data_IF_511888816983
#
_entry.id   IF_511888816983
#
_cell.length_a   1.000
_cell.length_b   1.000
_cell.length_c   1.000
_cell.angle_alpha   90.00
_cell.angle_beta   90.00
_cell.angle_gamma   90.00
#
_symmetry.space_group_name_H-M   'P 1'
#
loop_
_entity.id
_entity.type
_entity.pdbx_description
1 polymer ?
#
# COMPACT_ATOMS: atom_id res chain seq x y z
N UNK A 1 9.26 5.13 -3.81
CA UNK A 1 9.34 4.97 -2.39
C UNK A 1 8.56 3.49 -2.21
N UNK A 2 7.43 2.66 -2.95
CA UNK A 2 6.98 1.27 -2.96
C UNK A 2 8.37 0.21 -3.03
N UNK A 3 9.06 0.45 -4.26
CA UNK A 3 10.06 -0.52 -4.67
C UNK A 3 11.30 -0.39 -3.23
N UNK A 4 11.46 0.59 -2.44
CA UNK A 4 12.38 0.31 -1.22
C UNK A 4 11.60 0.29 -0.04
N UNK A 5 9.98 0.05 0.48
CA UNK A 5 9.93 -0.36 1.17
C UNK A 5 9.24 -1.93 1.10
N UNK A 6 9.15 -2.53 -0.11
CA UNK A 6 8.99 -3.52 -0.59
C UNK A 6 10.12 -4.75 -0.50
N UNK A 7 11.21 -3.73 -0.38
CA UNK A 7 12.75 -4.55 -0.49
C UNK A 7 12.78 -4.66 1.41
N UNK A 8 11.94 -3.93 2.29
CA UNK A 8 12.31 -3.72 3.78
C UNK A 8 10.99 -4.40 4.88
N UNK A 9 10.22 -4.24 4.20
CA UNK A 9 8.99 -4.78 4.64
C UNK A 9 7.78 -5.90 3.94
N UNK A 10 7.58 -6.82 4.38
CA UNK A 10 6.20 -7.47 3.81
C UNK A 10 5.15 -7.48 3.87
N UNK A 11 4.56 -6.26 3.22
CA UNK A 11 3.14 -5.98 3.93
C UNK A 11 2.53 -5.21 2.29
N UNK A 12 1.41 -5.34 2.18
CA UNK A 12 0.34 -4.45 1.29
C UNK A 12 0.62 -3.02 1.02
N UNK A 13 1.44 -2.23 0.17
CA UNK A 13 2.01 -1.09 0.09
C UNK A 13 0.75 -0.27 -1.06
N UNK A 14 0.20 0.55 -0.52
CA UNK A 14 -0.76 1.44 -1.24
C UNK A 14 -0.48 3.01 -1.18
N UNK A 15 0.84 3.34 -2.52
CA UNK A 15 1.23 4.29 -2.69
C UNK A 15 0.23 5.62 -3.08
N UNK A 16 0.46 6.99 -2.40
CA UNK A 16 -0.82 8.01 -2.47
C UNK A 16 -0.83 8.33 -4.10
N UNK A 17 0.07 8.75 -4.30
CA UNK A 17 0.23 9.41 -5.71
C UNK A 17 0.32 10.96 -5.37
N UNK A 18 0.98 11.18 -4.03
CA UNK A 18 0.74 12.71 -3.24
C UNK A 18 -0.67 13.53 -2.83
N UNK A 19 -0.81 14.61 -3.74
CA UNK A 19 -1.89 15.04 -3.47
C UNK A 19 -3.30 14.72 -4.94
N UNK A 20 -2.77 13.52 -5.04
CA UNK A 20 -3.81 12.79 -5.90
C UNK A 20 -4.67 11.80 -5.51
N UNK A 21 -4.63 11.83 -4.11
CA UNK A 21 -5.24 10.91 -3.25
C UNK A 21 -6.28 11.82 -2.65
N UNK A 22 -6.10 13.53 -2.48
CA UNK A 22 -7.74 13.55 -2.68
C UNK A 22 -8.64 14.03 -3.73
N UNK A 23 -8.53 13.22 -4.94
CA UNK A 23 -8.93 13.02 -5.94
C UNK A 23 -9.83 11.73 -5.92
N UNK A 24 -9.11 10.75 -5.10
CA UNK A 24 -8.87 9.32 -5.98
C UNK A 24 -10.13 8.47 -4.93
N UNK A 25 -11.22 8.49 -5.30
CA UNK A 25 -11.97 7.95 -3.97
C UNK A 25 -11.94 6.18 -4.23
N UNK A 26 -11.86 5.59 -5.31
CA UNK A 26 -11.23 4.09 -5.28
C UNK A 26 -10.27 4.07 -4.69
N UNK A 27 -9.23 4.72 -4.43
CA UNK A 27 -8.13 4.02 -3.43
C UNK A 27 -7.69 4.72 -2.23
N UNK A 28 -9.17 5.67 -2.00
CA UNK A 28 -9.42 5.86 -0.44
C UNK A 28 -10.17 4.84 0.16
N UNK A 29 -11.16 4.62 -0.55
CA UNK A 29 -12.35 3.06 -0.11
C UNK A 29 -11.41 2.10 0.10
N UNK A 30 -10.17 1.79 -0.66
CA UNK A 30 -8.96 0.83 -0.29
C UNK A 30 -8.37 0.54 0.97
N UNK A 31 -8.06 2.00 1.23
CA UNK A 31 -7.19 2.50 2.48
C UNK A 31 -8.24 2.64 3.17
N UNK A 32 -9.66 2.58 3.39
CA UNK A 32 -10.44 2.39 4.36
C UNK A 32 -10.55 0.90 4.62
N UNK A 33 -10.73 -0.11 3.51
CA UNK A 33 -11.05 -1.14 3.58
C UNK A 33 -10.09 -2.35 4.64
N UNK A 34 -8.98 -1.77 4.37
CA UNK A 34 -7.18 -2.13 4.63
C UNK A 34 -7.73 -1.69 6.41
N UNK A 35 -7.35 -0.56 6.38
CA UNK A 35 -7.56 0.02 8.15
C UNK A 35 -8.82 -0.87 8.61
N UNK A 36 -9.99 -1.01 8.44
CA UNK A 36 -11.26 -1.92 8.94
C UNK A 36 -10.21 -3.47 8.73
N UNK A 37 -9.94 -3.92 8.04
CA UNK A 37 -9.57 -5.50 8.00
C UNK A 37 -7.95 -5.74 8.74
N UNK A 38 -7.25 -5.03 8.39
CA UNK A 38 -5.65 -5.24 9.04
C UNK A 38 -4.98 -4.19 9.77
N UNK A 39 -5.91 -2.90 10.03
CA UNK A 39 -5.23 -1.74 10.12
C UNK A 39 -4.08 -0.77 8.88
N UNK A 40 -3.64 0.11 9.42
CA UNK A 40 -2.87 0.69 8.01
C UNK A 40 -1.98 1.68 9.17
N UNK A 41 -0.84 1.49 8.44
CA UNK A 41 0.50 2.65 8.78
C UNK A 41 0.53 3.74 8.02
N UNK A 42 0.37 4.56 7.98
CA UNK A 42 1.17 5.91 7.26
C UNK A 42 1.99 6.29 7.32
N UNK A 43 3.06 6.20 6.05
CA UNK A 43 4.38 6.79 6.28
C UNK A 43 4.44 7.95 5.17
N UNK A 44 4.40 8.94 5.50
CA UNK A 44 5.00 10.12 4.32
C UNK A 44 5.98 10.57 4.96
N UNK A 45 6.67 11.54 4.06
CA UNK A 45 7.70 12.82 4.15
C UNK A 45 7.64 13.40 5.26
N UNK A 46 8.54 13.86 5.88
CA UNK A 46 8.29 14.91 6.91
C UNK A 46 8.30 16.08 6.55
N UNK A 47 7.76 16.89 5.49
CA UNK A 47 7.55 17.96 4.86
C UNK A 47 5.91 18.66 4.80
N UNK A 48 5.43 19.35 4.83
CA UNK A 48 4.31 20.55 4.61
C UNK A 48 3.41 19.65 4.02
N UNK A 49 3.82 18.96 2.87
CA UNK A 49 3.12 18.33 1.62
C UNK A 49 3.06 16.84 2.42
N UNK A 50 3.50 15.78 3.05
CA UNK A 50 3.72 14.85 3.38
C UNK A 50 2.25 15.17 4.75
N UNK A 51 2.53 15.91 5.58
CA UNK A 51 1.76 16.30 6.87
C UNK A 51 0.32 16.59 6.36
N UNK A 52 -0.08 17.54 5.48
CA UNK A 52 -1.13 17.61 4.71
C UNK A 52 -1.91 16.71 4.32
N UNK A 53 -1.22 15.67 3.79
CA UNK A 53 -1.58 14.68 3.20
C UNK A 53 -2.28 13.05 3.96
N UNK A 54 -1.06 13.07 5.35
CA UNK A 54 -1.18 12.29 6.49
C UNK A 54 -3.01 12.90 7.38
N UNK A 55 -2.72 13.99 7.08
CA UNK A 55 -4.19 14.55 8.05
C UNK A 55 -5.04 14.41 7.35
N UNK A 56 -5.34 14.17 5.79
CA UNK A 56 -6.31 14.28 4.85
C UNK A 56 -6.83 13.02 4.97
N UNK A 57 -5.77 11.34 5.36
CA UNK A 57 -6.05 10.32 5.57
C UNK A 57 -6.55 9.92 6.74
N UNK A 58 -6.13 10.53 7.93
CA UNK A 58 -6.73 10.90 9.32
C UNK A 58 -7.98 11.13 9.54
N UNK A 59 -7.96 11.99 8.45
CA UNK A 59 -9.87 12.93 8.43
C UNK A 59 -10.51 11.62 7.59
N UNK A 60 -10.18 11.07 6.88
CA UNK A 60 -11.09 10.17 5.43
C UNK A 60 -11.28 9.02 6.33
N UNK A 61 -10.32 8.34 6.96
CA UNK A 61 -10.71 7.12 7.74
C UNK A 61 -11.15 7.25 9.29
N UNK A 62 -12.38 6.85 9.08
CA UNK A 62 -13.06 6.81 10.67
C UNK A 62 -13.32 5.69 11.13
N UNK A 63 -13.09 4.46 10.73
CA UNK A 63 -13.23 3.42 11.30
C UNK A 63 -11.95 2.41 10.86
N UNK A 64 -11.56 1.62 12.36
CA UNK A 64 -10.65 0.86 12.02
C UNK A 64 -9.34 1.21 12.51
N UNK A 65 -8.21 0.99 12.27
CA UNK A 65 -6.91 0.76 13.00
C UNK A 65 -5.64 1.77 12.46
N UNK A 66 -5.40 3.03 12.74
CA UNK A 66 -4.59 3.78 11.62
C UNK A 66 -3.64 4.21 12.89
N UNK A 67 -2.33 4.08 12.11
CA UNK A 67 -1.09 4.08 12.92
C UNK A 67 -0.58 4.59 11.78
N UNK A 68 0.55 5.80 12.54
CA UNK A 68 1.58 6.43 11.98
C UNK A 68 2.87 6.39 12.25
N UNK A 69 3.71 6.17 11.35
CA UNK A 69 5.08 6.01 11.12
C UNK A 69 5.69 7.84 10.70
N UNK A 70 6.68 8.59 11.50
CA UNK A 70 7.24 9.44 11.21
C UNK A 70 8.94 9.40 11.41
N UNK A 71 9.72 9.43 9.72
CA UNK A 71 10.79 9.29 9.28
C UNK A 71 11.78 10.55 10.32
N UNK A 72 12.93 10.81 10.61
CA UNK A 72 13.27 11.81 11.28
C UNK A 72 13.70 12.67 9.71
N UNK A 73 13.92 13.85 9.99
CA UNK A 73 14.08 15.02 9.43
C UNK A 73 15.75 14.87 9.00
N UNK A 74 15.85 14.30 7.61
CA UNK A 74 17.44 14.80 7.28
C UNK A 74 17.38 15.64 6.28
N UNK A 75 18.13 16.30 6.10
CA UNK A 75 18.12 17.18 5.06
C UNK A 75 19.32 16.85 4.19
N UNK A 76 18.53 16.86 2.82
CA UNK A 76 19.67 16.56 1.81
C UNK A 76 19.15 16.64 0.43
N UNK A 77 19.71 16.33 -0.95
CA UNK A 77 19.15 16.33 -2.38
C UNK A 77 19.26 14.46 -2.47
N UNK A 78 18.00 14.61 -3.06
CA UNK A 78 17.90 13.39 -3.43
C UNK A 78 18.67 13.33 -4.98
N UNK A 79 19.60 12.21 -5.19
CA UNK A 79 20.34 11.78 -5.90
C UNK A 79 19.62 12.36 -7.57
N UNK A 80 18.14 11.56 -7.59
CA UNK A 80 17.11 11.57 -8.41
C UNK A 80 16.84 13.08 -9.32
N UNK A 81 16.87 13.90 -8.36
CA UNK A 81 15.89 15.11 -8.50
C UNK A 81 16.99 16.26 -8.95
N UNK A 82 16.95 17.07 -9.64
CA UNK A 82 17.50 18.28 -9.89
C UNK A 82 18.03 19.54 -9.12
N UNK A 83 16.75 19.59 -8.22
CA UNK A 83 17.25 20.81 -7.06
C UNK A 83 16.76 19.80 -5.72
N UNK A 84 16.60 19.98 -4.40
CA UNK A 84 16.22 19.77 -3.26
C UNK A 84 14.57 20.34 -3.25
N UNK A 85 14.27 19.47 -2.50
CA UNK A 85 12.63 19.68 -1.98
C UNK A 85 12.84 21.13 -1.33
N UNK A 86 10.86 21.74 -1.03
CA UNK A 86 11.41 22.88 -0.89
C UNK A 86 11.54 23.38 0.14
N UNK A 87 11.96 22.25 1.28
CA UNK A 87 11.86 22.80 2.67
C UNK A 87 13.54 22.07 3.07
N UNK A 88 14.37 21.20 1.59
CA UNK A 88 15.68 20.79 1.62
C UNK A 88 15.63 19.48 2.26
N UNK A 89 14.14 19.13 3.09
CA UNK A 89 14.31 17.78 3.08
C UNK A 89 14.39 16.19 2.08
N UNK A 90 14.85 15.15 2.75
CA UNK A 90 14.80 13.86 1.75
C UNK A 90 13.74 13.40 2.12
N UNK A 91 12.60 12.87 1.17
CA UNK A 91 11.95 12.09 0.99
C UNK A 91 11.88 10.93 1.21
N UNK A 92 11.08 9.62 1.79
CA UNK A 92 11.05 8.60 1.99
C UNK A 92 11.96 7.69 0.84
N UNK A 93 12.39 7.72 0.11
CA UNK A 93 13.90 7.40 -0.83
C UNK A 93 14.61 7.76 -0.67
N UNK A 94 15.21 9.01 0.12
CA UNK A 94 16.40 9.23 0.40
C UNK A 94 16.84 9.22 2.05
N UNK A 95 15.45 8.65 2.74
CA UNK A 95 15.66 8.21 3.84
C UNK A 95 16.60 6.48 4.42
N UNK A 96 17.66 6.76 5.58
CA UNK A 96 18.13 5.37 4.94
C UNK A 96 17.41 4.15 5.61
N UNK A 97 17.25 3.24 5.58
CA UNK A 97 16.62 1.64 5.62
C UNK A 97 16.39 1.68 7.27
N UNK A 98 17.60 2.00 8.11
CA UNK A 98 17.09 1.98 9.34
C UNK A 98 16.38 2.85 9.87
N UNK A 99 16.40 4.04 9.78
CA UNK A 99 15.28 5.20 9.92
C UNK A 99 13.99 4.60 9.72
N UNK A 100 14.32 4.10 8.20
CA UNK A 100 12.67 3.49 8.21
C UNK A 100 12.02 2.77 8.89
N UNK A 101 13.01 1.69 9.68
CA UNK A 101 12.76 0.63 10.25
C UNK A 101 12.38 1.13 11.78
N UNK A 102 13.05 2.23 12.05
CA UNK A 102 12.97 3.01 13.69
C UNK A 102 11.57 3.42 13.70
N UNK A 103 11.34 3.84 12.12
CA UNK A 103 9.88 4.59 12.33
C UNK A 103 8.48 3.99 12.22
N UNK A 104 8.68 2.23 11.36
CA UNK A 104 7.81 1.89 11.76
C UNK A 104 7.79 1.18 13.13
N UNK A 105 8.84 0.36 13.62
CA UNK A 105 8.59 -0.05 15.11
C UNK A 105 8.01 1.11 16.40
N UNK A 106 8.56 2.46 15.92
CA UNK A 106 7.77 3.13 16.97
C UNK A 106 6.31 3.54 16.83
N UNK A 107 6.09 3.18 15.69
CA UNK A 107 4.52 3.61 15.47
C UNK A 107 3.92 2.47 15.67
N UNK A 108 4.09 1.48 16.99
CA UNK A 108 3.74 0.78 17.64
C UNK A 108 3.40 -0.68 16.73
N UNK A 109 3.74 -0.70 15.96
CA UNK A 109 3.79 -2.21 15.05
C UNK A 109 5.25 -2.47 14.89
N UNK A 110 5.45 -4.22 16.41
CA UNK A 110 6.17 -4.52 15.50
C UNK A 110 6.15 -5.15 14.50
N UNK A 111 7.01 -4.81 13.50
CA UNK A 111 7.08 -5.30 12.12
C UNK A 111 8.39 -6.53 12.87
N UNK A 112 7.42 -7.93 13.30
CA UNK A 112 8.09 -9.13 12.77
C UNK A 112 8.48 -9.33 11.49
N UNK A 113 10.06 -9.27 11.58
CA UNK A 113 10.36 -9.69 10.31
C UNK A 113 10.06 -10.99 10.05
N UNK A 114 8.73 -11.16 9.34
CA UNK A 114 8.10 -12.25 8.55
C UNK A 114 9.07 -12.59 7.80
N UNK A 115 9.44 -13.43 7.97
CA UNK A 115 10.20 -14.40 6.51
C UNK A 115 9.13 -13.95 5.13
N UNK A 116 9.33 -13.77 4.64
CA UNK A 116 8.39 -13.26 2.79
C UNK A 116 7.73 -14.87 3.19
N UNK A 117 6.52 -14.98 3.19
CA UNK A 117 5.55 -15.91 2.98
C UNK A 117 5.85 -15.95 1.19
N UNK A 118 5.65 -17.32 1.03
CA UNK A 118 5.94 -17.30 -0.77
C UNK A 118 4.35 -16.98 -1.12
N UNK A 119 4.12 -16.54 -2.06
CA UNK A 119 2.91 -16.16 -2.78
C UNK A 119 2.39 -17.07 -3.47
N UNK A 120 1.22 -17.10 -3.02
CA UNK A 120 0.24 -18.53 -3.27
C UNK A 120 -0.75 -18.20 -4.88
N UNK A 121 -0.85 -16.83 -5.02
CA UNK A 121 -1.27 -16.73 -6.11
C UNK A 121 -0.61 -16.07 -7.42
N UNK A 122 -0.44 -16.50 -8.26
CA UNK A 122 0.66 -16.10 -9.34
C UNK A 122 -0.43 -15.45 -10.43
N UNK A 123 0.66 -14.57 -11.64
CA UNK A 123 -0.37 -14.61 -12.85
C UNK A 123 -0.70 -15.13 -13.86
N UNK A 124 -0.21 -16.68 -13.51
CA UNK A 124 -0.44 -18.18 -14.25
C UNK A 124 -1.67 -18.54 -13.56
N UNK A 125 -2.10 -18.28 -12.37
CA UNK A 125 -3.17 -19.20 -11.71
C UNK A 125 -4.56 -17.96 -12.52
N UNK A 126 -4.26 -16.81 -12.35
CA UNK A 126 -5.11 -15.65 -13.17
C UNK A 126 -5.36 -16.01 -14.25
N UNK A 127 -4.64 -16.58 -15.28
CA UNK A 127 -4.94 -17.02 -16.34
C UNK A 127 -6.02 -18.59 -16.41
N UNK A 128 -6.00 -19.35 -15.37
CA UNK A 128 -6.20 -20.50 -15.39
C UNK A 128 -7.52 -20.38 -14.76
N UNK A 129 -7.74 -19.15 -13.78
CA UNK A 129 -9.30 -19.32 -13.42
C UNK A 129 -10.04 -17.94 -14.25
N UNK A 130 -9.39 -17.90 -15.98
CA UNK A 130 -10.36 -16.74 -16.82
C UNK A 130 -10.33 -15.48 -15.84
N UNK A 131 -8.99 -14.83 -14.96
CA UNK A 131 -9.12 -13.43 -14.82
C UNK A 131 -8.21 -12.88 -15.47
N UNK A 132 -7.31 -13.36 -16.45
CA UNK A 132 -6.35 -13.07 -17.29
C UNK A 132 -6.69 -13.43 -18.46
N UNK A 133 -6.39 -12.93 -19.70
CA UNK A 133 -6.29 -13.25 -21.24
C UNK A 133 -7.17 -13.57 -21.68
N UNK A 134 -8.35 -13.99 -21.51
CA UNK A 134 -9.91 -14.31 -21.76
C UNK A 134 -10.62 -13.21 -21.86
N UNK A 135 -11.25 -12.97 -23.57
CA UNK A 135 -12.65 -12.02 -23.66
C UNK A 135 -13.19 -11.35 -22.68
N UNK A 136 -13.63 -12.37 -21.77
CA UNK A 136 -14.51 -12.25 -20.01
C UNK A 136 -13.59 -12.13 -18.76
N UNK A 137 -12.28 -12.00 -19.42
CA UNK A 137 -11.18 -11.71 -17.78
C UNK A 137 -11.40 -10.42 -17.27
N UNK A 138 -11.30 -9.26 -17.72
CA UNK A 138 -12.24 -7.75 -17.22
C UNK A 138 -13.64 -8.19 -16.38
N UNK A 139 -14.59 -8.80 -16.71
CA UNK A 139 -15.96 -8.85 -16.35
C UNK A 139 -15.59 -9.78 -15.37
N UNK A 140 -14.80 -10.69 -15.38
CA UNK A 140 -14.72 -11.91 -14.27
C UNK A 140 -14.21 -10.82 -13.24
N UNK A 141 -13.15 -10.78 -13.67
CA UNK A 141 -12.35 -9.76 -12.39
C UNK A 141 -13.58 -8.77 -11.95
N UNK A 142 -14.15 -7.97 -12.77
CA UNK A 142 -14.74 -7.21 -12.00
C UNK A 142 -16.32 -7.49 -11.19
N UNK A 143 -16.88 -8.65 -11.57
CA UNK A 143 -17.33 -9.45 -10.83
C UNK A 143 -16.65 -9.61 -9.47
N UNK A 144 -15.79 -10.44 -9.21
CA UNK A 144 -14.67 -10.64 -7.83
C UNK A 144 -14.52 -9.59 -7.24
N UNK A 145 -14.05 -8.22 -7.87
CA UNK A 145 -13.41 -6.88 -7.28
C UNK A 145 -14.52 -6.56 -6.11
N UNK A 146 -15.77 -6.78 -6.65
CA UNK A 146 -17.02 -6.46 -6.03
C UNK A 146 -17.77 -7.58 -5.33
N UNK A 147 -17.59 -8.86 -5.21
CA UNK A 147 -17.36 -9.85 -4.07
C UNK A 147 -16.31 -9.25 -2.72
N UNK A 148 -15.57 -9.09 -3.29
CA UNK A 148 -14.48 -8.69 -2.47
C UNK A 148 -14.15 -7.36 -2.01
N UNK A 149 -15.20 -6.26 -2.24
CA UNK A 149 -15.29 -5.08 -1.81
C UNK A 149 -14.15 -3.95 -2.17
N UNK A 150 -13.58 -4.60 -3.19
CA UNK A 150 -12.29 -4.19 -3.79
C UNK A 150 -12.75 -3.10 -5.24
N UNK A 151 -11.48 -2.40 -5.37
CA UNK A 151 -11.77 -1.00 -6.36
C UNK A 151 -12.18 -1.57 -7.89
N UNK A 152 -13.06 -1.24 -8.47
CA UNK A 152 -13.38 -1.68 -10.08
C UNK A 152 -12.04 -1.69 -10.45
N UNK A 153 -11.18 -0.60 -10.61
CA UNK A 153 -10.45 -0.42 -11.63
C UNK A 153 -8.75 -0.72 -10.92
N UNK A 154 -8.86 -2.03 -9.70
CA UNK A 154 -7.35 -1.89 -9.38
C UNK A 154 -6.68 -2.59 -10.43
N UNK A 155 -5.58 -2.64 -10.56
CA UNK A 155 -4.58 -3.12 -11.71
C UNK A 155 -3.99 -5.01 -11.34
N UNK A 156 -4.22 -5.64 -12.25
CA UNK A 156 -3.57 -7.15 -11.90
C UNK A 156 -2.22 -7.17 -10.58
N UNK A 157 -1.69 -6.81 -10.98
CA UNK A 157 -0.61 -6.29 -10.03
C UNK A 157 -0.74 -5.56 -8.52
N UNK A 158 -1.45 -5.14 -8.24
CA UNK A 158 -2.35 -4.42 -6.74
C UNK A 158 -3.46 -5.89 -6.65
N UNK A 159 -3.95 -6.58 -7.21
CA UNK A 159 -4.63 -7.18 -6.89
C UNK A 159 -3.72 -8.53 -6.45
N UNK A 160 -3.17 -9.01 -7.10
CA UNK A 160 -2.15 -10.20 -6.90
C UNK A 160 -1.17 -9.97 -5.26
N UNK A 161 -0.54 -8.38 -5.20
CA UNK A 161 -0.10 -8.27 -4.19
C UNK A 161 -1.22 -8.12 -2.87
N UNK A 162 -2.36 -7.84 -2.96
CA UNK A 162 -3.44 -7.61 -1.90
C UNK A 162 -3.62 -9.02 -1.71
N UNK A 163 -4.30 -9.78 -2.55
CA UNK A 163 -4.20 -11.88 -2.31
C UNK A 163 -3.14 -11.83 -1.44
N UNK A 164 -2.20 -12.41 -1.83
CA UNK A 164 -0.89 -12.57 -1.55
C UNK A 164 -0.49 -12.22 -0.22
N UNK A 165 -1.07 -10.80 0.13
CA UNK A 165 -0.61 -10.02 1.48
C UNK A 165 -1.39 -10.16 2.46
N UNK A 166 -2.90 -10.20 2.13
CA UNK A 166 -3.92 -9.79 2.84
C UNK A 166 -4.46 -10.90 3.59
N UNK A 167 -5.01 -11.72 2.66
CA UNK A 167 -5.63 -13.18 2.44
C UNK A 167 -4.40 -14.28 2.64
N UNK A 168 -5.60 -15.50 3.53
CA UNK A 168 -4.96 -17.27 3.02
C UNK A 168 -5.65 -17.86 1.39
N UNK A 169 -4.90 -18.61 1.57
CA UNK A 169 -5.41 -18.91 0.40
C UNK A 169 -6.85 -19.81 0.47
N UNK A 170 -7.20 -20.35 1.36
CA UNK A 170 -8.20 -20.82 1.70
C UNK A 170 -9.25 -19.69 1.70
N UNK A 171 -9.08 -18.81 2.17
CA UNK A 171 -10.11 -17.59 2.20
C UNK A 171 -10.41 -17.32 0.78
N UNK A 172 -9.03 -16.69 -0.36
CA UNK A 172 -8.89 -16.29 -1.74
C UNK A 172 -10.39 -17.69 -2.72
N UNK A 173 -10.11 -18.86 -2.31
CA UNK A 173 -10.54 -20.43 -2.82
C UNK A 173 -11.70 -20.27 -2.56
N UNK A 174 -12.10 -20.29 -1.13
CA UNK A 174 -14.22 -20.12 -1.14
C UNK A 174 -15.05 -18.92 -1.28
N UNK A 175 -13.96 -17.97 -1.99
CA UNK A 175 -14.62 -16.73 -2.27
C UNK A 175 -15.14 -17.32 -3.97
N UNK A 176 -14.20 -17.26 -4.90
CA UNK A 176 -13.98 -18.07 -6.11
C UNK A 176 -14.78 -19.24 -6.49
N UNK A 177 -14.78 -20.14 -5.52
CA UNK A 177 -15.71 -21.57 -5.38
C UNK A 177 -17.42 -21.22 -5.21
#
# INVERSE_FOLDING_TARGET
DKIKLSSIIDAFIIETDGFGIFKNREKLELIRLMAKKTGIIILTDSDAAGFQIRNFLKGAVKEGQVFHAYTADIFGKEPRKTEPSAEGKLGVEGVPVKQIISALEKSGIFAEQKEKTPDFLSTADLYALNLLGTTDAKTNRRKLYEKMGLPQHMSTSAFLDYVNRVMSEDEFYGIIL
#
